data_IF_031038957417
#
_entry.id   IF_031038957417
#
_cell.length_a   1.000
_cell.length_b   1.000
_cell.length_c   1.000
_cell.angle_alpha   90.00
_cell.angle_beta   90.00
_cell.angle_gamma   90.00
#
_symmetry.space_group_name_H-M   'P 1'
#
loop_
_entity.id
_entity.type
_entity.pdbx_description
1 polymer ?
#
# COMPACT_ATOMS: atom_id res chain seq x y z
N UNK A 1 14.72 -15.90 3.44
CA UNK A 1 15.63 -15.23 2.57
C UNK A 1 15.15 -14.35 1.80
N UNK A 2 15.63 -12.37 2.04
CA UNK A 2 15.17 -11.94 0.64
C UNK A 2 15.96 -12.23 -0.45
N UNK A 3 14.88 -12.04 -1.43
CA UNK A 3 15.36 -12.18 -2.86
C UNK A 3 15.81 -11.12 -3.67
N UNK A 4 15.70 -10.20 -2.87
CA UNK A 4 16.29 -8.69 -3.65
C UNK A 4 17.34 -8.68 -2.65
N UNK A 5 18.53 -7.38 -2.97
CA UNK A 5 19.45 -7.00 -2.04
C UNK A 5 19.74 -5.80 -2.63
N UNK A 6 20.82 -5.09 -1.65
CA UNK A 6 21.66 -3.49 -1.99
C UNK A 6 21.70 -3.50 -3.88
N UNK A 7 22.79 -4.76 -3.88
CA UNK A 7 23.15 -4.88 -5.12
C UNK A 7 22.40 -5.10 -6.19
N UNK A 8 20.77 -5.69 -6.42
CA UNK A 8 19.46 -5.36 -6.98
C UNK A 8 19.19 -3.34 -7.03
N UNK A 9 19.41 -2.60 -6.37
CA UNK A 9 19.00 -1.23 -6.45
C UNK A 9 20.06 -0.72 -7.43
N UNK A 10 19.70 0.99 -8.33
CA UNK A 10 18.46 0.80 -8.79
C UNK A 10 17.75 -0.15 -9.23
N UNK A 11 16.27 -0.79 -9.09
CA UNK A 11 15.82 -2.19 -9.83
C UNK A 11 15.80 -1.54 -11.45
N UNK A 12 14.99 -0.13 -11.55
CA UNK A 12 15.13 -0.27 -13.36
C UNK A 12 15.94 0.15 -13.68
N UNK A 13 17.31 0.26 -13.25
CA UNK A 13 18.52 0.15 -13.96
C UNK A 13 19.64 -1.40 -13.91
N UNK A 14 19.29 -2.12 -13.21
CA UNK A 14 19.67 -3.22 -12.50
C UNK A 14 18.97 -4.49 -12.94
N UNK A 15 18.03 -4.56 -12.68
CA UNK A 15 16.83 -5.62 -12.75
C UNK A 15 15.18 -5.12 -13.62
N UNK A 16 15.52 -4.28 -14.58
CA UNK A 16 14.21 -4.06 -15.20
C UNK A 16 13.19 -5.19 -15.16
N UNK A 17 14.10 -6.41 -16.04
CA UNK A 17 13.04 -7.73 -16.40
C UNK A 17 12.11 -8.25 -15.22
N UNK A 18 12.11 -7.57 -14.28
CA UNK A 18 11.33 -8.10 -13.03
C UNK A 18 10.11 -7.21 -12.75
N UNK A 19 10.01 -6.01 -13.44
CA UNK A 19 9.24 -4.71 -13.45
C UNK A 19 8.25 -5.02 -14.26
N UNK A 20 6.84 -4.97 -13.42
CA UNK A 20 5.71 -5.05 -13.94
C UNK A 20 4.60 -4.08 -13.46
N UNK A 21 3.69 -3.53 -14.20
CA UNK A 21 2.57 -2.91 -13.61
C UNK A 21 1.54 -3.62 -12.97
N UNK A 22 0.71 -3.34 -12.51
CA UNK A 22 -0.46 -4.06 -11.81
C UNK A 22 -1.66 -4.76 -13.34
N UNK A 23 -1.22 -4.27 -14.54
CA UNK A 23 -1.85 -5.10 -15.41
C UNK A 23 -1.17 -5.45 -16.26
N UNK A 24 -0.01 -5.92 -15.63
CA UNK A 24 0.94 -6.68 -16.54
C UNK A 24 1.90 -6.90 -17.28
N UNK A 25 2.15 -5.58 -18.15
CA UNK A 25 2.73 -4.37 -18.64
C UNK A 25 4.03 -4.32 -18.18
N UNK A 26 4.73 -4.83 -19.05
CA UNK A 26 6.63 -4.64 -18.39
C UNK A 26 7.32 -2.94 -18.24
N UNK A 27 7.91 -2.70 -17.41
CA UNK A 27 8.49 -1.50 -17.87
C UNK A 27 9.21 -0.70 -18.74
N UNK A 28 9.76 -1.75 -19.93
CA UNK A 28 9.92 -1.25 -20.97
C UNK A 28 8.77 -0.81 -22.20
N UNK A 29 7.70 -1.53 -21.60
CA UNK A 29 6.62 -1.25 -22.54
C UNK A 29 5.93 0.30 -21.96
N UNK A 30 6.46 1.02 -20.87
CA UNK A 30 6.03 2.25 -20.84
C UNK A 30 6.58 3.42 -21.34
N UNK A 31 6.44 3.34 -22.70
CA UNK A 31 6.84 4.05 -23.65
C UNK A 31 6.16 5.57 -24.17
N UNK A 32 6.92 6.77 -24.83
CA UNK A 32 5.81 7.93 -25.04
C UNK A 32 5.16 7.49 -26.38
N UNK A 33 5.85 6.45 -27.50
CA UNK A 33 4.76 5.88 -28.39
C UNK A 33 3.65 5.06 -27.87
N UNK A 34 3.91 4.30 -26.96
CA UNK A 34 2.86 3.50 -26.62
C UNK A 34 1.98 4.38 -25.94
N UNK A 35 2.24 5.50 -25.14
CA UNK A 35 1.08 6.56 -24.73
C UNK A 35 0.56 7.53 -25.72
N UNK A 36 0.90 7.56 -27.35
CA UNK A 36 0.07 8.17 -28.11
C UNK A 36 -0.59 6.82 -28.56
N UNK A 37 -0.05 6.34 -29.00
CA UNK A 37 -1.24 5.12 -29.53
C UNK A 37 -2.83 4.61 -28.78
N UNK A 38 -2.28 4.95 -27.57
CA UNK A 38 -3.55 4.87 -26.57
C UNK A 38 -3.88 3.51 -26.12
N UNK A 39 -2.30 2.50 -25.89
CA UNK A 39 -1.98 1.66 -25.57
C UNK A 39 -1.76 1.61 -24.18
N UNK A 40 -1.42 2.56 -23.76
CA UNK A 40 -1.05 3.16 -22.05
C UNK A 40 -2.32 3.71 -21.65
N UNK A 41 -2.95 3.27 -19.97
CA UNK A 41 -3.50 4.04 -19.44
C UNK A 41 -3.47 4.57 -17.96
N UNK A 42 -3.85 5.14 -17.86
CA UNK A 42 -3.28 5.24 -16.27
C UNK A 42 -3.00 4.16 -14.94
N UNK A 43 -3.56 3.43 -15.14
CA UNK A 43 -3.90 2.19 -14.71
C UNK A 43 -2.52 1.46 -15.53
N UNK A 44 -1.60 1.25 -15.71
CA UNK A 44 -0.62 0.94 -16.40
C UNK A 44 0.63 1.77 -15.65
N UNK A 45 0.53 3.06 -15.34
CA UNK A 45 1.00 3.87 -14.57
C UNK A 45 1.22 3.93 -12.95
N UNK A 46 1.02 2.55 -12.73
CA UNK A 46 1.08 2.53 -11.26
C UNK A 46 2.26 1.51 -11.27
N UNK A 47 2.37 1.40 -9.47
CA UNK A 47 3.50 0.29 -9.17
C UNK A 47 2.83 -0.78 -8.15
N UNK A 48 3.52 -1.78 -9.04
CA UNK A 48 2.68 -3.27 -8.39
C UNK A 48 3.14 -3.91 -6.98
N UNK A 49 2.15 -4.43 -6.54
CA UNK A 49 2.69 -5.08 -5.28
C UNK A 49 3.96 -5.66 -5.41
N UNK A 50 4.22 -6.21 -6.35
CA UNK A 50 5.70 -7.38 -6.10
C UNK A 50 6.57 -6.34 -5.95
N UNK A 51 6.57 -5.00 -7.23
CA UNK A 51 7.72 -3.96 -6.71
C UNK A 51 7.90 -3.65 -5.05
N UNK A 52 6.80 -2.97 -5.14
CA UNK A 52 7.04 -2.74 -3.52
C UNK A 52 7.63 -3.83 -2.20
N UNK A 53 6.98 -5.02 -2.38
CA UNK A 53 7.86 -6.02 -2.17
C UNK A 53 9.36 -6.48 -2.03
N UNK A 54 9.94 -6.05 -3.66
CA UNK A 54 11.17 -6.00 -3.41
C UNK A 54 11.98 -5.24 -3.17
N UNK A 55 11.08 -3.91 -2.88
CA UNK A 55 11.65 -2.52 -2.34
C UNK A 55 11.75 -2.37 -0.33
N UNK A 56 10.89 -3.49 -0.13
CA UNK A 56 10.82 -3.87 1.35
C UNK A 56 12.04 -5.13 1.43
N UNK A 57 11.91 -5.71 0.54
CA UNK A 57 13.20 -6.87 0.58
C UNK A 57 14.60 -6.02 1.09
N UNK A 58 15.11 -5.27 0.03
CA UNK A 58 16.02 -4.07 -0.07
C UNK A 58 16.02 -3.52 0.62
N UNK A 59 15.42 -2.94 1.31
CA UNK A 59 15.39 -2.32 2.60
C UNK A 59 15.94 -2.93 3.46
N UNK A 60 14.87 -4.01 3.98
CA UNK A 60 15.51 -4.63 4.98
C UNK A 60 16.79 -5.09 5.06
N UNK A 61 17.02 -5.53 3.93
CA UNK A 61 18.50 -5.97 3.67
C UNK A 61 19.67 -4.73 3.79
N UNK A 62 19.33 -3.62 4.08
CA UNK A 62 20.19 -2.52 4.58
C UNK A 62 20.15 -2.18 5.76
N UNK A 63 18.94 -3.06 6.93
CA UNK A 63 18.77 -2.71 7.85
C UNK A 63 17.65 -1.71 8.06
N UNK A 64 17.00 -1.26 7.08
CA UNK A 64 15.49 -0.26 7.43
C UNK A 64 14.31 -1.02 7.46
N UNK A 65 14.28 -1.59 8.59
CA UNK A 65 13.29 -2.65 8.77
C UNK A 65 11.93 -1.81 8.83
N UNK A 66 11.69 -0.58 9.19
CA UNK A 66 10.45 -0.33 9.31
C UNK A 66 10.18 0.84 7.88
N UNK A 67 11.39 0.71 7.18
CA UNK A 67 11.13 0.89 5.88
C UNK A 67 10.28 0.10 4.98
N UNK A 68 11.04 -1.41 5.21
CA UNK A 68 10.73 -2.94 4.83
C UNK A 68 9.11 -2.94 5.01
N UNK A 69 8.42 -2.54 6.64
CA UNK A 69 7.36 -2.67 6.44
C UNK A 69 6.63 -1.87 6.44
N UNK A 70 6.95 -0.68 5.90
CA UNK A 70 5.87 0.46 5.36
C UNK A 70 5.56 -0.11 4.27
N UNK A 71 6.83 -0.16 3.30
CA UNK A 71 6.37 -0.80 1.66
C UNK A 71 5.79 -2.07 1.82
N UNK A 72 5.83 -2.85 2.42
CA UNK A 72 4.78 -4.42 2.60
C UNK A 72 3.49 -3.73 3.30
N UNK A 73 3.33 -2.76 4.30
CA UNK A 73 1.91 -2.09 3.97
C UNK A 73 1.27 -1.47 2.51
N UNK A 74 2.10 -0.65 1.84
CA UNK A 74 1.88 -0.34 0.52
C UNK A 74 1.45 -1.56 -0.36
N UNK A 75 2.47 -2.72 -0.34
CA UNK A 75 1.84 -3.13 -1.48
C UNK A 75 0.51 -3.98 -1.03
N UNK A 76 -0.19 -3.93 0.27
CA UNK A 76 -1.29 -4.55 0.33
C UNK A 76 -2.43 -3.48 -0.34
N UNK A 77 -2.15 -2.50 -0.48
CA UNK A 77 -3.12 -0.93 -0.47
C UNK A 77 -3.20 -0.93 -2.10
N UNK A 78 -2.82 -1.42 -2.93
CA UNK A 78 -2.43 -1.24 -4.04
C UNK A 78 -3.68 -1.41 -4.83
N UNK A 79 -4.72 -2.51 -4.84
CA UNK A 79 -5.45 -3.20 -4.84
C UNK A 79 -7.08 -2.45 -4.39
N UNK A 80 -6.78 -1.64 -3.77
CA UNK A 80 -7.93 -0.59 -2.99
C UNK A 80 -8.13 0.84 -3.80
N UNK A 81 -8.99 1.15 -4.39
CA UNK A 81 -9.63 2.22 -5.13
C UNK A 81 -8.66 3.75 -4.18
N UNK A 82 -8.80 4.37 -5.14
CA UNK A 82 -8.05 5.80 -4.57
C UNK A 82 -8.68 6.52 -3.92
N UNK A 83 -10.11 6.33 -3.99
CA UNK A 83 -11.44 6.54 -3.20
C UNK A 83 -11.61 6.12 -1.83
N UNK A 84 -11.59 4.94 -2.19
CA UNK A 84 -11.45 4.00 -0.63
C UNK A 84 -10.34 4.63 0.49
N UNK A 85 -9.04 4.28 -0.50
CA UNK A 85 -8.05 5.05 0.32
C UNK A 85 -8.20 6.27 0.97
N UNK A 86 -8.87 7.24 0.58
CA UNK A 86 -8.80 8.86 1.16
C UNK A 86 -9.80 8.05 2.32
N UNK A 87 -10.61 7.42 1.77
CA UNK A 87 -12.10 7.29 3.13
C UNK A 87 -11.58 6.90 4.31
N UNK A 88 -10.76 5.60 3.86
CA UNK A 88 -9.86 5.25 4.93
C UNK A 88 -9.05 6.04 5.69
N UNK A 89 -8.36 7.04 5.10
CA UNK A 89 -7.45 8.27 5.63
C UNK A 89 -8.39 8.85 6.51
N UNK A 90 -9.32 9.07 6.07
CA UNK A 90 -10.25 10.26 6.28
C UNK A 90 -10.84 9.77 7.84
N UNK A 91 -11.48 8.46 7.91
CA UNK A 91 -11.57 7.94 8.95
C UNK A 91 -10.73 7.44 9.98
N UNK A 92 -9.49 7.32 10.11
CA UNK A 92 -8.58 7.29 10.70
C UNK A 92 -8.00 8.75 11.28
N UNK A 93 -8.65 10.07 10.92
CA UNK A 93 -8.45 11.43 11.63
C UNK A 93 -9.18 11.37 12.90
N UNK A 94 -8.12 12.16 14.01
CA UNK A 94 -9.26 12.38 14.98
C UNK A 94 -10.68 13.03 15.45
N UNK A 95 -11.14 12.14 15.58
CA UNK A 95 -12.97 12.53 16.13
C UNK A 95 -14.06 11.86 14.37
N UNK A 96 -13.52 11.55 13.41
CA UNK A 96 -13.50 11.37 12.18
C UNK A 96 -14.71 9.95 12.73
N UNK A 97 -14.43 9.08 13.15
CA UNK A 97 -15.13 7.11 13.79
C UNK A 97 -15.08 6.75 14.96
N UNK A 98 -15.95 6.34 14.90
CA UNK A 98 -16.25 5.33 16.18
C UNK A 98 -15.24 4.17 16.52
N UNK A 99 -15.45 3.23 17.16
CA UNK A 99 -14.40 1.93 17.75
C UNK A 99 -15.18 1.15 16.34
N UNK A 100 -16.20 1.13 16.17
CA UNK A 100 -17.02 -0.03 15.39
C UNK A 100 -16.66 0.53 13.79
N UNK A 101 -16.88 1.37 13.80
CA UNK A 101 -16.51 1.92 12.41
C UNK A 101 -15.18 1.70 11.66
N UNK A 102 -14.00 1.61 12.88
CA UNK A 102 -12.70 1.72 12.69
C UNK A 102 -12.34 -0.17 12.35
N UNK A 103 -12.92 -1.11 13.17
CA UNK A 103 -12.98 -2.19 13.62
C UNK A 103 -13.66 -2.81 11.76
N UNK A 104 -14.90 -2.31 11.21
CA UNK A 104 -15.60 -2.58 10.03
C UNK A 104 -14.61 -2.18 9.26
N UNK A 105 -13.47 -1.19 9.19
CA UNK A 105 -12.44 -0.69 7.85
C UNK A 105 -11.64 -2.10 8.15
N UNK A 106 -10.95 -2.29 9.47
CA UNK A 106 -10.34 -3.63 9.86
C UNK A 106 -10.66 -4.55 9.09
N UNK A 107 -11.71 -5.07 9.06
CA UNK A 107 -12.24 -6.29 8.39
C UNK A 107 -12.77 -6.49 7.29
N UNK A 108 -12.96 -5.75 6.54
CA UNK A 108 -13.51 -4.86 4.90
C UNK A 108 -11.89 -5.37 4.19
N UNK A 109 -10.66 -4.30 5.09
CA UNK A 109 -9.42 -4.56 4.77
C UNK A 109 -8.52 -5.69 4.75
N UNK A 110 -9.24 -6.69 6.05
CA UNK A 110 -8.88 -8.72 6.53
C UNK A 110 -9.09 -9.08 4.68
N UNK A 111 -10.55 -9.15 4.82
CA UNK A 111 -11.74 -10.07 4.39
C UNK A 111 -11.37 -9.64 2.92
N UNK A 112 -11.92 -8.20 2.55
CA UNK A 112 -12.12 -8.19 0.66
C UNK A 112 -10.64 -7.90 0.32
N UNK A 113 -9.66 -7.11 0.92
CA UNK A 113 -8.42 -6.74 0.36
C UNK A 113 -7.10 -7.67 0.39
N UNK A 114 -7.60 -8.59 1.83
CA UNK A 114 -6.19 -9.19 2.13
C UNK A 114 -4.82 -8.63 2.33
N UNK A 115 -5.45 -7.45 3.18
CA UNK A 115 -4.67 -6.21 3.52
C UNK A 115 -4.17 -6.65 5.54
N UNK A 116 -3.53 -7.86 5.40
CA UNK A 116 -3.89 -8.19 7.26
C UNK A 116 -2.88 -7.54 7.86
N UNK A 117 -1.82 -6.62 7.36
CA UNK A 117 -1.03 -5.44 8.21
C UNK A 117 -1.58 -4.30 8.13
N UNK A 118 -2.11 -3.79 6.91
CA UNK A 118 -2.93 -2.39 7.16
C UNK A 118 -4.08 -2.60 8.35
N UNK A 119 -5.07 -4.66 8.35
CA UNK A 119 -6.11 -4.29 9.02
C UNK A 119 -5.66 -4.46 10.65
N UNK A 120 -4.50 -5.15 10.78
CA UNK A 120 -3.91 -4.77 12.01
C UNK A 120 -3.65 -3.35 12.87
N UNK A 121 -3.21 -2.66 11.58
CA UNK A 121 -2.64 -0.96 12.50
C UNK A 121 -4.30 -0.42 12.59
N UNK A 122 -5.06 -0.68 11.86
CA UNK A 122 -6.76 0.03 11.83
C UNK A 122 -6.85 -0.29 13.08
N UNK A 123 -7.05 -1.96 13.71
CA UNK A 123 -7.47 -1.97 15.18
C UNK A 123 -6.50 -2.04 16.27
N UNK A 124 -5.26 -1.78 16.05
CA UNK A 124 -4.89 -0.78 16.99
C UNK A 124 -4.51 0.12 17.09
N UNK A 125 -5.18 1.25 16.19
CA UNK A 125 -5.78 2.53 15.92
C UNK A 125 -6.95 2.59 16.86
N UNK A 126 -8.17 1.81 16.28
CA UNK A 126 -8.97 1.65 17.21
C UNK A 126 -9.23 1.94 18.59
N UNK A 127 -8.18 0.68 19.28
CA UNK A 127 -7.78 0.99 20.37
C UNK A 127 -6.97 1.81 21.54
N UNK A 128 -6.02 2.45 20.43
CA UNK A 128 -5.24 3.94 20.87
C UNK A 128 -6.50 4.68 21.05
N UNK A 129 -7.22 4.84 20.22
CA UNK A 129 -8.52 6.28 20.10
C UNK A 129 -9.07 6.38 21.08
N UNK A 130 -9.62 4.69 21.57
CA UNK A 130 -10.19 5.07 22.82
C UNK A 130 -9.83 5.32 23.88
N UNK A 131 -8.56 4.73 24.01
CA UNK A 131 -7.96 5.12 25.36
C UNK A 131 -7.55 6.50 25.23
N UNK A 132 -7.17 7.14 24.66
CA UNK A 132 -6.98 8.47 24.27
C UNK A 132 -7.34 9.80 23.55
N UNK A 133 -8.93 9.37 23.52
CA UNK A 133 -10.13 9.50 22.95
C UNK A 133 -10.02 10.83 21.84
N UNK A 134 -10.16 10.26 21.36
CA UNK A 134 -9.75 10.65 19.59
C UNK A 134 -11.12 9.97 18.75
N UNK A 135 -11.87 9.06 19.45
CA UNK A 135 -12.68 8.56 18.45
C UNK A 135 -13.96 9.99 18.29
N UNK A 136 -14.82 9.62 17.58
CA UNK A 136 -15.62 10.22 17.45
C UNK A 136 -16.85 10.61 18.40
N UNK A 137 -17.44 11.84 19.27
CA UNK A 137 -18.10 12.16 20.22
C UNK A 137 -19.51 12.15 19.63
N UNK A 138 -20.00 11.35 20.21
CA UNK A 138 -21.47 11.25 19.90
C UNK A 138 -21.88 12.95 20.17
N UNK A 139 -22.53 14.00 19.73
CA UNK A 139 -23.00 14.50 20.70
C UNK A 139 -24.39 14.79 21.25
N UNK A 140 -24.35 15.34 22.45
CA UNK A 140 -25.66 15.10 23.69
C UNK A 140 -26.71 15.85 22.84
#
# INVERSE_FOLDING_TARGET
MSQFTRQDYPLGQKRPEVLFTPTNKSYDELTLEAAMKGELSSKDLRISPETLIMHAEISENIGREQLGQNFRRAAELIRISDERILEIYSALRPNRSSYEELMAIANELRIEYQADENAKLVEEAAEVYTRRKLLRKDEE
#
